data_IF_645100740827
#
_entry.id   IF_645100740827
#
_cell.length_a   1.000
_cell.length_b   1.000
_cell.length_c   1.000
_cell.angle_alpha   90.00
_cell.angle_beta   90.00
_cell.angle_gamma   90.00
#
_symmetry.space_group_name_H-M   'P 1'
#
loop_
_entity.id
_entity.type
_entity.pdbx_description
1 polymer ?
#
# COMPACT_ATOMS: atom_id res chain seq x y z
N UNK A 1 -22.49 -3.62 -21.45
CA UNK A 1 -21.60 -2.86 -20.88
C UNK A 1 -21.07 -3.82 -19.73
N UNK A 2 -20.26 -4.45 -19.94
CA UNK A 2 -19.56 -5.90 -19.57
C UNK A 2 -19.35 -5.60 -17.79
N UNK A 3 -19.65 -5.48 -16.73
CA UNK A 3 -19.13 -5.83 -15.76
C UNK A 3 -18.25 -6.55 -15.39
N UNK A 4 -17.12 -6.83 -15.64
CA UNK A 4 -15.86 -7.80 -15.10
C UNK A 4 -16.17 -7.73 -13.68
N UNK A 5 -16.90 -8.47 -12.81
CA UNK A 5 -16.60 -8.84 -11.99
C UNK A 5 -15.44 -9.30 -11.51
N UNK A 6 -14.42 -8.87 -10.80
CA UNK A 6 -13.17 -9.21 -10.62
C UNK A 6 -13.16 -10.75 -9.57
N UNK A 7 -13.09 -11.87 -9.66
CA UNK A 7 -12.60 -13.37 -9.00
C UNK A 7 -11.85 -12.93 -8.26
N UNK A 8 -12.40 -12.51 -6.55
CA UNK A 8 -11.17 -12.04 -5.56
C UNK A 8 -11.07 -13.22 -5.00
N UNK A 9 -10.03 -13.95 -5.16
CA UNK A 9 -9.33 -15.16 -4.86
C UNK A 9 -8.93 -15.24 -3.08
N UNK A 10 -9.45 -15.61 -2.11
CA UNK A 10 -9.02 -15.50 -0.84
C UNK A 10 -7.25 -15.37 -0.73
N UNK A 11 -6.92 -14.35 -0.39
CA UNK A 11 -5.64 -14.95 0.53
C UNK A 11 -4.87 -15.77 0.88
N UNK A 12 -3.78 -16.57 0.88
CA UNK A 12 -3.99 -17.53 1.81
C UNK A 12 -3.97 -17.42 2.88
N UNK A 13 -4.14 -16.50 3.73
CA UNK A 13 -4.42 -16.04 5.56
C UNK A 13 -5.63 -16.14 4.99
N UNK A 14 -6.08 -15.02 4.28
CA UNK A 14 -8.33 -15.54 4.47
C UNK A 14 -8.80 -17.04 4.24
N UNK A 15 -8.10 -17.57 3.58
CA UNK A 15 -8.48 -18.93 3.53
C UNK A 15 -7.81 -20.58 4.45
N UNK A 16 -7.14 -19.56 5.23
CA UNK A 16 -6.35 -20.64 7.06
C UNK A 16 -7.69 -20.21 7.99
N UNK A 17 -7.92 -18.74 7.62
CA UNK A 17 -8.83 -18.22 8.63
C UNK A 17 -10.11 -19.15 8.49
N UNK A 18 -10.75 -19.07 7.41
CA UNK A 18 -12.29 -19.25 6.99
C UNK A 18 -11.92 -21.44 7.45
N UNK A 19 -10.75 -21.84 7.28
CA UNK A 19 -10.78 -23.18 8.01
C UNK A 19 -10.73 -23.12 9.48
N UNK A 20 -10.01 -22.16 10.18
CA UNK A 20 -10.29 -21.93 11.55
C UNK A 20 -11.51 -21.77 12.10
N UNK A 21 -12.48 -20.91 11.30
CA UNK A 21 -14.05 -21.05 11.73
C UNK A 21 -14.71 -21.92 12.00
N UNK A 22 -14.74 -23.26 11.06
CA UNK A 22 -15.31 -24.56 10.53
C UNK A 22 -14.39 -25.72 11.31
N UNK A 23 -13.36 -25.36 12.01
CA UNK A 23 -12.20 -25.84 12.25
C UNK A 23 -12.95 -26.51 14.04
N UNK A 24 -13.89 -27.60 14.30
CA UNK A 24 -14.12 -28.64 15.70
C UNK A 24 -13.45 -28.47 16.61
N UNK A 25 -12.52 -29.32 15.55
CA UNK A 25 -11.07 -30.62 16.76
C UNK A 25 -9.91 -29.78 17.23
N UNK A 26 -9.65 -29.70 18.24
CA UNK A 26 -8.43 -29.19 19.40
C UNK A 26 -7.46 -29.61 18.68
N UNK A 27 -7.04 -30.38 18.08
CA UNK A 27 -5.56 -30.10 17.11
C UNK A 27 -5.93 -29.85 16.00
N UNK A 28 -6.59 -29.78 15.62
CA UNK A 28 -7.02 -29.02 13.73
C UNK A 28 -6.95 -27.77 14.12
N UNK A 29 -7.59 -26.82 15.21
CA UNK A 29 -7.61 -25.77 15.33
C UNK A 29 -5.70 -25.19 15.75
N UNK A 30 -5.18 -25.84 16.52
CA UNK A 30 -4.02 -25.06 17.30
C UNK A 30 -3.24 -25.64 16.07
N UNK A 31 -3.17 -26.46 14.92
CA UNK A 31 -2.36 -25.96 14.02
C UNK A 31 -2.63 -25.37 12.86
N UNK A 32 -4.32 -24.68 12.37
CA UNK A 32 -4.45 -23.72 11.43
C UNK A 32 -3.91 -22.56 11.73
N UNK A 33 -3.96 -22.15 13.42
CA UNK A 33 -3.81 -21.30 14.42
C UNK A 33 -2.16 -20.82 14.08
N UNK A 34 -1.19 -21.81 14.43
CA UNK A 34 -0.11 -22.21 13.83
C UNK A 34 0.44 -21.20 12.30
N UNK A 35 -0.08 -21.79 11.55
CA UNK A 35 0.11 -21.35 9.75
C UNK A 35 -0.67 -20.37 10.07
N UNK A 36 -1.55 -19.64 10.31
CA UNK A 36 -1.93 -18.36 10.40
C UNK A 36 -0.91 -17.41 10.73
N UNK A 37 -0.37 -17.84 11.99
CA UNK A 37 0.39 -17.17 13.04
C UNK A 37 1.76 -17.04 11.89
N UNK A 38 2.58 -18.23 11.03
CA UNK A 38 3.85 -18.44 10.22
C UNK A 38 3.54 -17.27 8.76
N UNK A 39 2.25 -17.39 8.37
CA UNK A 39 1.85 -16.74 7.32
C UNK A 39 2.11 -14.95 7.70
N UNK A 40 1.33 -14.66 8.47
CA UNK A 40 1.42 -13.43 9.38
C UNK A 40 2.26 -12.84 9.64
N UNK A 41 3.28 -13.73 9.95
CA UNK A 41 5.11 -13.12 9.90
C UNK A 41 5.89 -13.28 8.73
N UNK A 42 5.35 -14.15 7.88
CA UNK A 42 5.69 -14.14 6.63
C UNK A 42 5.79 -13.00 5.66
N UNK A 43 4.23 -12.44 6.18
CA UNK A 43 3.89 -11.39 4.77
C UNK A 43 4.37 -9.72 5.94
N UNK A 44 4.40 -9.87 6.88
CA UNK A 44 4.97 -8.80 7.82
C UNK A 44 6.58 -8.97 7.51
N UNK A 45 7.22 -9.48 7.37
CA UNK A 45 8.44 -9.61 6.97
C UNK A 45 8.62 -8.67 5.45
N UNK A 46 7.77 -9.60 5.20
CA UNK A 46 8.24 -9.22 3.12
C UNK A 46 7.53 -7.72 3.15
N UNK A 47 6.32 -7.29 3.66
CA UNK A 47 6.46 -5.93 3.86
C UNK A 47 7.66 -5.26 4.29
N UNK A 48 8.24 -5.40 5.22
CA UNK A 48 9.46 -4.88 6.33
C UNK A 48 10.49 -4.94 5.05
N UNK A 49 10.68 -6.06 4.08
CA UNK A 49 11.94 -5.58 3.70
C UNK A 49 12.00 -5.13 2.18
N UNK A 50 10.16 -4.41 1.88
CA UNK A 50 9.77 -4.04 0.74
C UNK A 50 10.22 -2.52 1.62
N UNK A 51 9.71 -2.17 2.39
CA UNK A 51 9.71 -0.81 3.07
C UNK A 51 11.30 -0.27 3.12
N UNK A 52 12.42 -1.24 3.51
CA UNK A 52 13.64 -0.75 3.77
C UNK A 52 13.98 -0.93 2.37
N UNK A 53 14.22 -1.68 1.61
CA UNK A 53 14.52 -1.29 0.65
C UNK A 53 14.20 -0.44 -0.63
N UNK A 54 12.57 0.38 0.37
CA UNK A 54 12.26 1.57 -0.49
C UNK A 54 13.09 3.12 0.09
N UNK A 55 13.10 2.58 1.10
CA UNK A 55 14.24 3.68 2.84
C UNK A 55 15.83 3.98 2.07
N UNK A 56 16.43 2.52 1.20
CA UNK A 56 17.53 2.58 1.23
C UNK A 56 17.78 3.14 -0.25
N UNK A 57 16.75 3.75 -0.83
CA UNK A 57 16.92 4.34 -2.37
C UNK A 57 17.99 5.18 -2.69
N UNK A 58 19.06 5.86 -3.36
CA UNK A 58 19.03 6.73 -3.69
C UNK A 58 18.41 8.30 -4.27
N UNK A 59 18.78 9.65 -4.46
CA UNK A 59 17.87 10.33 -4.94
C UNK A 59 17.48 10.23 -5.98
N UNK A 60 19.17 9.64 -6.69
CA UNK A 60 19.16 9.62 -8.20
C UNK A 60 17.73 8.38 -8.52
N UNK A 61 17.93 7.24 -8.30
CA UNK A 61 17.31 6.07 -7.93
C UNK A 61 15.59 6.58 -8.00
N UNK A 62 15.11 7.56 -7.16
CA UNK A 62 13.79 7.89 -6.88
C UNK A 62 12.99 9.03 -7.69
N UNK A 63 14.36 10.04 -8.17
CA UNK A 63 14.84 10.38 -9.89
C UNK A 63 14.17 9.84 -10.57
N UNK A 64 14.74 8.85 -11.21
CA UNK A 64 14.60 7.61 -12.13
C UNK A 64 13.24 7.15 -12.10
N UNK A 65 13.07 6.41 -10.66
CA UNK A 65 11.56 6.09 -10.80
C UNK A 65 10.33 7.04 -11.23
N UNK A 66 10.46 8.19 -10.75
CA UNK A 66 9.87 9.30 -10.72
C UNK A 66 9.51 9.59 -12.39
N UNK A 67 10.27 9.53 -12.82
CA UNK A 67 10.59 9.72 -14.37
C UNK A 67 10.14 8.45 -15.08
N UNK A 68 10.33 7.54 -14.79
CA UNK A 68 9.74 6.33 -15.57
C UNK A 68 8.07 5.94 -15.14
N UNK A 69 7.55 6.53 -14.24
CA UNK A 69 6.24 6.65 -13.94
C UNK A 69 5.45 7.43 -14.71
N UNK A 70 6.23 8.53 -14.91
CA UNK A 70 5.74 10.02 -15.11
C UNK A 70 6.70 11.25 -15.69
N UNK A 71 6.45 10.30 -17.15
CA UNK A 71 7.10 10.90 -18.05
C UNK A 71 7.19 12.37 -18.55
N UNK A 72 5.77 12.88 -18.27
CA UNK A 72 5.18 13.89 -18.78
C UNK A 72 6.45 15.48 -17.16
N UNK A 73 6.45 14.76 -16.27
CA UNK A 73 7.25 15.69 -15.60
C UNK A 73 5.89 16.06 -14.19
N UNK A 74 4.51 15.72 -14.75
CA UNK A 74 3.47 15.67 -13.69
C UNK A 74 2.55 14.66 -13.58
N UNK A 75 2.08 14.97 -12.48
CA UNK A 75 1.39 13.64 -11.59
C UNK A 75 0.04 14.25 -11.28
N UNK A 76 -0.73 12.69 -11.77
CA UNK A 76 -2.44 12.96 -10.79
C UNK A 76 -2.28 13.54 -9.89
N UNK A 77 -3.42 14.18 -8.68
CA UNK A 77 -3.85 14.45 -7.43
C UNK A 77 -4.82 13.55 -6.86
N UNK A 78 -4.77 12.49 -6.39
CA UNK A 78 -5.90 11.34 -5.64
C UNK A 78 -6.65 12.00 -5.19
N UNK A 79 -6.57 13.31 -4.34
CA UNK A 79 -7.95 13.66 -3.63
C UNK A 79 -8.93 14.93 -4.73
N UNK A 80 -7.98 15.78 -5.61
CA UNK A 80 -8.55 16.63 -6.51
C UNK A 80 -8.86 16.24 -7.60
N UNK A 81 -7.99 15.19 -8.46
CA UNK A 81 -7.68 14.77 -9.55
C UNK A 81 -7.10 15.94 -10.54
N UNK A 82 -6.59 16.52 -10.07
CA UNK A 82 -5.54 17.83 -10.88
C UNK A 82 -4.38 17.32 -11.23
N UNK A 83 -3.48 17.67 -12.43
CA UNK A 83 -2.80 17.26 -12.99
C UNK A 83 -1.58 18.21 -12.48
N UNK A 84 -1.00 17.99 -12.10
CA UNK A 84 0.02 18.75 -11.33
C UNK A 84 1.66 18.44 -11.35
N UNK A 85 2.75 19.33 -11.27
CA UNK A 85 4.17 19.45 -11.53
C UNK A 85 4.56 18.89 -9.99
N UNK A 86 5.80 17.82 -10.06
CA UNK A 86 5.99 17.44 -8.51
C UNK A 86 6.20 18.08 -7.79
N UNK A 87 6.50 18.97 -7.97
CA UNK A 87 6.51 20.53 -6.86
C UNK A 87 5.67 20.83 -6.04
N UNK A 88 3.65 20.51 -6.40
CA UNK A 88 3.12 20.28 -5.57
C UNK A 88 2.79 19.42 -5.16
N UNK A 89 3.58 18.58 -4.79
CA UNK A 89 3.50 16.92 -4.09
C UNK A 89 4.45 16.79 -2.99
N UNK A 90 4.48 16.55 -2.13
CA UNK A 90 5.51 16.58 -0.60
C UNK A 90 6.33 15.01 -0.54
N UNK A 91 7.54 14.98 -0.99
CA UNK A 91 8.14 14.10 -0.25
C UNK A 91 7.40 12.59 0.24
N UNK A 92 7.39 11.63 -0.12
CA UNK A 92 7.27 10.39 0.65
C UNK A 92 8.30 9.40 0.22
N UNK A 93 9.13 9.06 1.40
CA UNK A 93 10.37 8.04 0.64
C UNK A 93 9.83 6.42 0.85
N UNK A 94 8.48 5.84 0.79
CA UNK A 94 8.23 5.16 0.87
C UNK A 94 6.67 4.86 0.05
N UNK A 95 6.79 6.02 -1.03
CA UNK A 95 6.09 6.11 -2.20
C UNK A 95 7.06 5.42 -3.57
N UNK A 96 6.73 4.59 -4.31
CA UNK A 96 7.92 4.41 -5.58
C UNK A 96 8.56 5.11 -6.02
N UNK A 97 7.88 6.73 -6.59
CA UNK A 97 7.79 7.87 -7.03
C UNK A 97 8.45 8.92 -6.03
N UNK A 98 8.39 8.14 -5.15
CA UNK A 98 9.18 9.26 -4.12
C UNK A 98 7.86 10.46 -3.53
N UNK A 99 7.06 10.85 -4.28
CA UNK A 99 5.72 11.34 -3.92
C UNK A 99 4.76 11.33 -3.27
N UNK A 100 4.10 11.94 -2.05
CA UNK A 100 2.61 11.72 -1.77
C UNK A 100 2.01 11.70 -2.89
N UNK A 101 0.56 10.86 -2.70
CA UNK A 101 -0.45 10.50 -3.48
C UNK A 101 -1.76 11.87 -4.33
N UNK A 102 -1.61 12.80 -3.30
CA UNK A 102 -2.37 14.12 -2.63
C UNK A 102 -1.25 15.08 -2.84
N UNK A 103 -1.62 16.20 -3.21
CA UNK A 103 -0.77 17.59 -3.49
C UNK A 103 -1.04 18.07 -2.26
N UNK A 104 -0.10 18.79 -2.19
CA UNK A 104 0.03 19.52 -0.95
C UNK A 104 -0.76 20.24 -0.03
N UNK A 105 -1.80 21.15 -1.08
CA UNK A 105 -3.50 22.07 -0.55
C UNK A 105 -4.09 21.20 -0.42
N UNK A 106 -3.99 19.37 -0.71
CA UNK A 106 -5.43 18.57 -0.58
C UNK A 106 -4.84 18.17 0.94
N UNK A 107 -3.72 18.04 1.11
CA UNK A 107 -2.71 17.49 2.50
C UNK A 107 -3.16 18.79 3.82
N UNK A 108 -2.57 19.57 3.59
CA UNK A 108 -3.26 20.63 4.33
C UNK A 108 -4.77 21.26 4.53
N UNK A 109 -5.62 21.37 3.65
CA UNK A 109 -7.19 20.93 3.89
C UNK A 109 -7.36 19.96 4.82
N UNK A 110 -6.93 18.59 4.12
CA UNK A 110 -6.76 17.69 5.15
C UNK A 110 -6.46 17.38 6.75
N UNK A 111 -5.42 18.25 6.83
CA UNK A 111 -4.93 18.31 8.25
C UNK A 111 -5.72 19.34 9.18
N UNK A 112 -6.30 20.24 8.46
CA UNK A 112 -6.79 21.28 9.58
C UNK A 112 -8.48 20.45 9.44
N UNK A 113 -9.02 19.83 8.30
CA UNK A 113 -9.79 19.30 8.99
C UNK A 113 -9.85 18.03 9.98
N UNK A 114 -9.11 17.57 10.54
CA UNK A 114 -8.51 16.62 11.50
C UNK A 114 -8.71 17.56 12.66
N UNK A 115 -7.62 18.66 12.86
CA UNK A 115 -7.85 19.74 13.95
C UNK A 115 -8.71 19.94 14.74
N UNK A 116 -9.64 20.24 13.65
CA UNK A 116 -11.13 21.07 14.20
C UNK A 116 -11.90 19.71 14.22
N UNK A 117 -12.05 18.15 14.53
CA UNK A 117 -12.62 17.50 14.80
C UNK A 117 -12.14 16.57 16.40
#
# INVERSE_FOLDING_TARGET
MSEQRRRIYPSTLSALEALLETATRPGSRARIETRIAERRRHNASRTNRRREALLARTPEQVSAARTAKHPTGSKTCSRCGEVLPFTAFGDCPTATDGLWNSCTPCTERAEAERAES
#
